data_IF_511900763888
#
_entry.id   IF_511900763888
#
_cell.length_a   1.000
_cell.length_b   1.000
_cell.length_c   1.000
_cell.angle_alpha   90.00
_cell.angle_beta   90.00
_cell.angle_gamma   90.00
#
_symmetry.space_group_name_H-M   'P 1'
#
loop_
_entity.id
_entity.type
_entity.pdbx_description
1 polymer ?
#
# COMPACT_ATOMS: atom_id res chain seq x y z
N UNK A 1 -34.27 -35.62 -23.62
CA UNK A 1 -33.50 -35.49 -22.19
C UNK A 1 -32.12 -35.58 -21.91
N UNK A 2 -31.12 -35.57 -22.98
CA UNK A 2 -29.77 -35.17 -22.52
C UNK A 2 -29.59 -34.02 -22.34
N UNK A 3 -30.06 -33.15 -23.73
CA UNK A 3 -29.77 -31.56 -23.72
C UNK A 3 -30.58 -30.81 -22.64
N UNK A 4 -31.39 -30.92 -21.67
CA UNK A 4 -31.81 -29.71 -20.90
C UNK A 4 -30.78 -29.78 -19.48
N UNK A 5 -30.22 -31.46 -19.21
CA UNK A 5 -29.07 -31.08 -17.94
C UNK A 5 -27.71 -30.36 -18.51
N UNK A 6 -27.04 -30.22 -19.30
CA UNK A 6 -26.10 -29.51 -20.09
C UNK A 6 -26.34 -27.94 -20.29
N UNK A 7 -27.52 -27.55 -20.11
CA UNK A 7 -27.76 -25.79 -20.22
C UNK A 7 -27.82 -25.42 -18.78
N UNK A 8 -28.16 -26.06 -17.90
CA UNK A 8 -28.26 -25.85 -16.93
C UNK A 8 -27.12 -25.72 -15.58
N UNK A 9 -25.40 -26.43 -16.01
CA UNK A 9 -24.27 -26.18 -15.72
C UNK A 9 -23.84 -25.08 -15.88
N UNK A 10 -23.88 -24.66 -17.52
CA UNK A 10 -23.17 -23.41 -17.81
C UNK A 10 -24.08 -22.75 -16.86
N UNK A 11 -25.07 -22.40 -16.45
CA UNK A 11 -25.23 -21.05 -15.35
C UNK A 11 -25.00 -21.07 -13.96
N UNK A 12 -23.94 -21.57 -13.66
CA UNK A 12 -23.45 -22.18 -12.81
C UNK A 12 -22.06 -22.06 -12.19
N UNK A 13 -21.46 -21.40 -13.57
CA UNK A 13 -19.88 -21.00 -13.05
C UNK A 13 -20.21 -19.32 -12.98
N UNK A 14 -21.05 -18.74 -12.41
CA UNK A 14 -21.05 -16.89 -12.12
C UNK A 14 -19.31 -16.96 -12.43
N UNK A 15 -19.28 -15.95 -12.99
CA UNK A 15 -17.31 -15.62 -12.81
C UNK A 15 -17.56 -14.92 -11.16
N UNK A 16 -16.87 -15.65 -10.19
CA UNK A 16 -16.74 -15.34 -8.70
C UNK A 16 -16.38 -13.71 -8.99
N UNK A 17 -17.79 -13.16 -9.02
CA UNK A 17 -17.75 -11.56 -9.02
C UNK A 17 -16.31 -10.61 -8.62
N UNK A 18 -15.57 -10.43 -9.91
CA UNK A 18 -14.59 -9.72 -10.12
C UNK A 18 -15.07 -8.79 -9.74
N UNK A 19 -15.03 -8.46 -7.91
CA UNK A 19 -15.45 -6.98 -7.05
C UNK A 19 -14.74 -5.79 -7.67
N UNK A 20 -16.00 -5.12 -8.03
CA UNK A 20 -15.56 -3.89 -8.92
C UNK A 20 -14.82 -3.04 -8.05
N UNK A 21 -13.75 -2.33 -8.72
CA UNK A 21 -12.96 -1.33 -7.71
C UNK A 21 -14.03 -0.60 -7.68
N UNK A 22 -14.29 0.14 -6.11
CA UNK A 22 -15.23 1.26 -6.13
C UNK A 22 -14.64 2.64 -6.56
N UNK A 23 -15.57 3.16 -7.20
CA UNK A 23 -15.35 4.41 -8.09
C UNK A 23 -14.38 5.49 -7.29
N UNK A 24 -14.96 5.62 -5.96
CA UNK A 24 -14.15 6.41 -4.62
C UNK A 24 -13.07 6.10 -4.81
N UNK A 25 -12.45 4.41 -4.84
CA UNK A 25 -10.98 4.24 -4.36
C UNK A 25 -10.42 4.56 -5.58
N UNK A 26 -10.91 4.27 -7.02
CA UNK A 26 -10.23 4.67 -7.97
C UNK A 26 -9.86 6.48 -8.09
N UNK A 27 -11.06 7.61 -7.81
CA UNK A 27 -10.42 8.41 -7.71
C UNK A 27 -9.58 8.98 -6.11
N UNK A 28 -9.32 7.84 -5.31
CA UNK A 28 -8.65 8.41 -4.10
C UNK A 28 -7.29 7.76 -4.58
N UNK A 29 -7.01 6.60 -4.96
CA UNK A 29 -5.68 6.54 -5.68
C UNK A 29 -5.40 7.75 -6.62
N UNK A 30 -5.93 8.25 -7.62
CA UNK A 30 -5.40 9.20 -8.46
C UNK A 30 -5.18 10.31 -7.59
N UNK A 31 -5.60 11.11 -6.84
CA UNK A 31 -5.53 11.89 -6.12
C UNK A 31 -4.31 11.69 -5.34
N UNK A 32 -4.45 10.94 -4.40
CA UNK A 32 -3.30 10.25 -3.37
C UNK A 32 -1.66 10.25 -3.92
N UNK A 33 -2.05 9.26 -5.19
CA UNK A 33 -0.52 8.64 -5.67
C UNK A 33 -0.50 9.53 -6.58
N UNK A 34 -0.78 10.31 -7.31
CA UNK A 34 -0.78 11.79 -8.26
C UNK A 34 -0.25 13.34 -7.51
N UNK A 35 -0.42 13.35 -6.34
CA UNK A 35 0.15 14.12 -5.72
C UNK A 35 1.16 13.51 -5.04
N UNK A 36 1.72 12.13 -4.88
CA UNK A 36 3.11 11.39 -4.01
C UNK A 36 3.90 11.63 -5.75
N UNK A 37 3.66 11.70 -6.74
CA UNK A 37 4.48 11.32 -8.31
C UNK A 37 4.60 12.68 -8.22
N UNK A 38 3.67 14.56 -7.97
CA UNK A 38 3.54 15.89 -8.80
C UNK A 38 4.62 15.84 -9.44
N UNK A 39 6.29 16.16 -8.36
CA UNK A 39 6.94 16.43 -9.15
C UNK A 39 8.27 15.67 -9.48
N UNK A 40 7.36 14.33 -10.26
CA UNK A 40 8.06 13.29 -10.57
C UNK A 40 8.05 13.32 -12.25
N UNK A 41 8.81 12.23 -13.34
CA UNK A 41 8.88 12.03 -14.63
C UNK A 41 7.43 11.36 -14.47
N UNK A 42 6.58 10.38 -13.68
CA UNK A 42 5.70 9.53 -13.36
C UNK A 42 4.07 10.46 -13.54
N UNK A 43 4.13 11.81 -13.07
CA UNK A 43 3.48 12.42 -12.84
C UNK A 43 2.34 12.91 -14.39
N UNK A 44 3.42 12.87 -15.33
CA UNK A 44 2.73 12.92 -17.02
C UNK A 44 2.48 11.81 -17.47
N UNK A 45 2.64 10.56 -16.80
CA UNK A 45 2.36 9.58 -17.22
C UNK A 45 0.65 8.68 -17.15
N UNK A 46 0.07 8.87 -18.23
CA UNK A 46 -1.56 8.56 -18.12
C UNK A 46 -2.11 7.10 -17.30
N UNK A 47 -3.24 7.32 -16.60
CA UNK A 47 -3.29 5.88 -16.40
C UNK A 47 -3.54 4.82 -16.81
N UNK A 48 -3.13 3.84 -16.72
CA UNK A 48 -3.49 1.92 -17.63
C UNK A 48 -4.23 1.37 -16.37
N UNK A 49 -3.77 0.30 -16.74
CA UNK A 49 -4.30 -0.94 -15.79
C UNK A 49 -3.60 -0.78 -14.38
N UNK A 50 -2.89 -0.04 -13.79
CA UNK A 50 -2.55 -0.03 -12.71
C UNK A 50 -3.66 0.18 -11.49
N UNK A 51 -5.03 0.89 -11.71
CA UNK A 51 -5.60 0.90 -10.92
C UNK A 51 -6.39 -0.70 -10.84
N UNK A 52 -6.81 -1.39 -11.76
CA UNK A 52 -7.30 -2.56 -12.13
C UNK A 52 -6.26 -4.02 -11.37
N UNK A 53 -4.77 -3.78 -11.73
CA UNK A 53 -3.72 -4.21 -11.51
C UNK A 53 -3.37 -4.27 -9.56
N UNK A 54 -3.08 -2.97 -9.39
CA UNK A 54 -3.03 -3.09 -7.68
C UNK A 54 -4.30 -3.38 -7.04
N UNK A 55 -5.67 -3.42 -7.65
CA UNK A 55 -6.70 -4.06 -6.82
C UNK A 55 -7.07 -5.75 -6.69
N UNK A 56 -6.24 -6.54 -8.03
CA UNK A 56 -6.01 -7.75 -8.04
C UNK A 56 -5.03 -7.99 -7.27
N UNK A 57 -3.86 -7.65 -7.31
CA UNK A 57 -2.33 -7.86 -6.30
C UNK A 57 -2.79 -7.53 -4.89
N UNK A 58 -3.71 -6.60 -4.39
CA UNK A 58 -4.28 -6.31 -3.38
C UNK A 58 -4.95 -7.59 -2.84
N UNK A 59 -6.17 -8.29 -3.65
CA UNK A 59 -7.01 -9.00 -3.11
C UNK A 59 -6.08 -10.78 -3.14
N UNK A 60 -5.15 -10.68 -3.89
CA UNK A 60 -4.35 -11.73 -4.00
C UNK A 60 -3.29 -11.81 -2.91
N UNK A 61 -3.04 -10.55 -2.09
CA UNK A 61 -2.06 -10.79 -0.99
C UNK A 61 -3.02 -10.60 0.44
N UNK A 62 -3.76 -10.46 0.05
CA UNK A 62 -4.95 -10.70 1.32
C UNK A 62 -5.14 -11.79 1.01
N UNK A 63 -5.29 -13.12 0.23
CA UNK A 63 -5.83 -14.16 0.12
C UNK A 63 -4.43 -14.93 0.92
N UNK A 64 -3.70 -14.54 0.50
CA UNK A 64 -2.16 -15.28 1.20
C UNK A 64 -2.10 -15.03 2.65
N UNK A 65 -2.42 -14.11 2.93
CA UNK A 65 -1.77 -13.57 4.36
C UNK A 65 -2.64 -13.74 5.56
N UNK A 66 -4.27 -13.72 5.00
CA UNK A 66 -5.32 -14.05 5.94
C UNK A 66 -6.26 -14.49 5.69
N UNK A 67 -6.39 -15.48 4.30
CA UNK A 67 -7.16 -16.42 4.18
C UNK A 67 -8.71 -15.66 4.05
N UNK A 68 -8.48 -13.90 3.45
CA UNK A 68 -9.53 -13.29 3.72
C UNK A 68 -9.51 -12.45 2.08
N UNK A 69 -10.90 -12.21 1.41
CA UNK A 69 -10.62 -10.91 -0.33
C UNK A 69 -10.71 -9.84 0.13
N UNK A 70 -11.33 -9.55 1.44
CA UNK A 70 -11.85 -7.82 2.11
C UNK A 70 -10.53 -7.18 2.05
N UNK A 71 -10.22 -5.98 1.59
CA UNK A 71 -9.16 -5.03 1.80
C UNK A 71 -9.75 -4.08 2.24
N UNK A 72 -8.29 -3.27 2.76
CA UNK A 72 -8.70 -1.80 2.99
C UNK A 72 -8.01 -1.02 1.63
N UNK A 73 -8.64 0.38 2.13
CA UNK A 73 -8.18 1.39 1.21
C UNK A 73 -6.63 1.77 0.92
N UNK A 74 -6.06 1.54 2.26
CA UNK A 74 -4.80 1.48 2.38
C UNK A 74 -4.06 0.59 0.98
N UNK A 75 -4.58 -0.53 1.38
CA UNK A 75 -3.45 -1.99 0.78
C UNK A 75 -3.87 -1.43 -0.88
N UNK A 76 -5.37 -1.30 -1.00
CA UNK A 76 -5.48 -0.96 -2.61
C UNK A 76 -4.21 0.33 -2.47
N UNK A 77 -4.18 1.32 -2.27
CA UNK A 77 -3.17 2.69 -2.61
C UNK A 77 -1.88 2.09 -3.00
N UNK A 78 -1.48 0.92 -1.26
CA UNK A 78 -0.20 1.09 -1.62
C UNK A 78 -0.29 -0.12 -3.08
N UNK A 79 -1.02 -1.54 -2.94
CA UNK A 79 -0.22 -1.86 -4.30
C UNK A 79 -0.69 -1.09 -5.77
N UNK A 80 -0.91 -0.47 -6.03
CA UNK A 80 -1.64 0.62 -7.05
C UNK A 80 -0.41 1.45 -6.98
N UNK A 81 0.45 1.89 -6.22
CA UNK A 81 1.61 2.96 -6.35
C UNK A 81 2.39 1.60 -6.27
N UNK A 82 2.90 0.85 -6.20
CA UNK A 82 3.75 -0.15 -6.69
C UNK A 82 3.66 -0.66 -7.99
N UNK A 83 2.69 -0.90 -8.76
CA UNK A 83 2.31 -1.40 -9.70
C UNK A 83 1.98 0.35 -11.06
N UNK A 84 2.10 1.30 -10.09
CA UNK A 84 2.60 2.81 -11.08
C UNK A 84 4.19 2.42 -11.52
N UNK A 85 4.72 2.41 -10.12
CA UNK A 85 5.93 2.59 -10.07
C UNK A 85 6.86 1.54 -11.06
N UNK A 86 6.87 0.16 -10.61
CA UNK A 86 7.34 -0.90 -11.01
C UNK A 86 6.89 -1.83 -11.97
N UNK A 87 5.56 -1.83 -12.44
CA UNK A 87 4.46 -2.53 -12.68
C UNK A 87 4.48 -3.91 -11.92
N UNK A 88 3.11 -4.01 -12.23
CA UNK A 88 2.47 -5.77 -11.43
C UNK A 88 2.08 -6.82 -12.31
N UNK A 89 2.97 -7.12 -13.19
CA UNK A 89 1.90 -7.97 -14.59
C UNK A 89 1.94 -9.37 -13.74
N UNK A 90 1.41 -9.85 -13.95
CA UNK A 90 1.15 -11.47 -13.10
C UNK A 90 1.29 -11.46 -11.17
N UNK A 91 0.61 -10.30 -10.95
CA UNK A 91 0.79 -10.16 -9.45
C UNK A 91 1.81 -10.51 -8.86
N UNK A 92 3.17 -9.33 -9.41
CA UNK A 92 4.53 -9.43 -8.78
C UNK A 92 4.47 -8.23 -8.31
N UNK A 93 5.29 -7.67 -7.22
CA UNK A 93 5.62 -6.32 -6.26
C UNK A 93 7.43 -6.60 -6.75
N UNK A 94 7.51 -4.93 -7.27
CA UNK A 94 9.17 -5.03 -7.48
C UNK A 94 9.43 -6.02 -8.74
N UNK A 95 8.94 -6.58 -9.72
CA UNK A 95 9.16 -8.10 -10.69
C UNK A 95 8.99 -9.30 -9.52
N UNK A 96 9.02 -9.53 -8.48
CA UNK A 96 9.07 -10.81 -7.51
C UNK A 96 7.72 -11.07 -7.15
N UNK A 97 7.78 -12.56 -7.10
CA UNK A 97 6.13 -13.18 -7.19
C UNK A 97 5.82 -12.69 -5.55
N UNK A 98 4.16 -11.89 -5.49
CA UNK A 98 4.13 -11.66 -4.12
C UNK A 98 3.88 -12.50 -3.30
N UNK A 99 3.66 -13.90 -3.58
CA UNK A 99 3.87 -14.75 -2.45
C UNK A 99 4.88 -14.98 -1.61
N UNK A 100 6.28 -14.40 -2.44
CA UNK A 100 7.83 -14.79 -2.24
C UNK A 100 7.55 -13.57 -1.08
N UNK A 101 7.41 -12.41 -1.29
CA UNK A 101 7.83 -11.27 -0.38
C UNK A 101 6.29 -11.29 0.16
N UNK A 102 5.34 -11.78 0.51
CA UNK A 102 4.55 -12.22 1.81
C UNK A 102 5.13 -12.91 2.40
N UNK A 103 5.97 -13.99 1.96
CA UNK A 103 6.45 -14.74 2.88
C UNK A 103 8.15 -14.16 4.16
N UNK A 104 8.36 -13.05 3.42
CA UNK A 104 9.43 -12.62 3.67
C UNK A 104 9.10 -11.12 5.20
N UNK A 105 7.52 -10.90 4.88
CA UNK A 105 6.85 -10.16 5.46
C UNK A 105 6.25 -10.60 6.90
N UNK A 106 5.85 -12.60 6.21
CA UNK A 106 5.34 -13.35 7.73
C UNK A 106 6.52 -13.78 7.89
N UNK A 107 7.80 -13.45 7.73
CA UNK A 107 9.49 -14.35 8.44
C UNK A 107 9.72 -12.81 9.06
N UNK A 108 9.44 -11.81 8.69
CA UNK A 108 9.93 -10.49 9.57
C UNK A 108 9.02 -10.67 10.80
N UNK A 109 7.86 -10.91 10.47
CA UNK A 109 6.81 -10.99 11.91
C UNK A 109 7.50 -11.93 12.59
N UNK A 110 7.71 -13.02 12.41
CA UNK A 110 7.77 -14.33 13.08
C UNK A 110 9.64 -14.04 14.17
N UNK A 111 10.16 -12.80 13.65
CA UNK A 111 11.80 -13.00 14.19
C UNK A 111 11.38 -11.77 15.50
N UNK A 112 10.46 -10.82 15.01
CA UNK A 112 10.02 -10.29 15.89
C UNK A 112 8.85 -10.14 16.86
N UNK A 113 8.00 -11.34 17.07
CA UNK A 113 7.63 -12.00 17.82
C UNK A 113 5.65 -11.50 17.82
N UNK A 114 5.84 -9.93 17.25
CA UNK A 114 4.58 -9.53 17.53
C UNK A 114 4.58 -8.05 16.80
N UNK A 115 3.20 -7.72 16.21
CA UNK A 115 3.64 -6.30 15.02
C UNK A 115 3.98 -5.24 16.01
N UNK A 116 3.52 -5.22 17.40
CA UNK A 116 3.99 -4.11 17.74
C UNK A 116 5.48 -3.78 18.03
N UNK A 117 6.43 -4.80 18.57
CA UNK A 117 8.08 -4.99 17.92
C UNK A 117 8.32 -4.74 16.59
N UNK A 118 7.46 -5.30 15.90
CA UNK A 118 8.05 -4.75 14.12
C UNK A 118 8.14 -3.34 13.52
N UNK A 119 6.91 -2.64 14.28
CA UNK A 119 6.56 -1.61 13.86
C UNK A 119 7.11 -0.57 14.96
N UNK A 120 7.71 -0.81 15.97
CA UNK A 120 8.74 0.10 16.99
C UNK A 120 10.35 -0.43 16.34
N UNK A 121 10.53 -1.34 15.69
CA UNK A 121 12.29 -1.62 15.25
C UNK A 121 11.84 -0.97 14.00
N UNK A 122 11.12 -0.89 12.81
CA UNK A 122 10.84 -0.23 11.69
C UNK A 122 11.06 1.36 11.75
N UNK A 123 10.17 1.74 13.12
CA UNK A 123 10.08 2.98 13.20
C UNK A 123 11.92 3.77 13.75
N UNK A 124 12.27 2.93 14.61
CA UNK A 124 13.63 2.93 15.02
C UNK A 124 14.76 3.29 14.00
N UNK A 125 14.90 2.34 12.89
CA UNK A 125 15.37 2.18 11.75
C UNK A 125 15.29 3.52 11.17
N UNK A 126 13.93 4.11 10.93
CA UNK A 126 13.57 5.00 10.52
C UNK A 126 14.35 6.43 10.76
N UNK A 127 14.35 6.37 12.42
CA UNK A 127 14.88 7.64 13.03
C UNK A 127 16.04 7.53 13.03
N UNK A 128 16.94 6.66 12.72
CA UNK A 128 18.71 6.33 12.68
C UNK A 128 18.86 7.06 11.22
N UNK A 129 17.80 6.62 10.51
CA UNK A 129 18.53 7.21 8.91
C UNK A 129 19.15 8.22 8.63
N UNK A 130 20.20 8.33 8.08
CA UNK A 130 20.88 9.43 7.92
C UNK A 130 20.68 9.97 6.61
N UNK A 131 19.24 10.27 6.38
CA UNK A 131 18.49 11.17 5.45
C UNK A 131 19.08 12.49 5.11
N UNK A 132 19.56 13.10 3.73
CA UNK A 132 19.96 14.18 4.40
C UNK A 132 18.70 15.66 3.62
N UNK A 133 17.50 14.87 3.61
CA UNK A 133 16.64 16.07 3.29
C UNK A 133 16.10 15.90 4.61
N UNK A 134 16.03 15.30 5.44
CA UNK A 134 15.39 15.74 6.65
C UNK A 134 14.38 14.52 6.98
N UNK A 135 13.56 14.49 6.35
CA UNK A 135 12.11 14.14 6.36
C UNK A 135 12.20 12.62 6.76
N UNK A 136 12.90 12.05 6.79
CA UNK A 136 12.79 10.27 7.84
C UNK A 136 12.83 11.14 9.26
N UNK A 137 13.53 12.14 9.99
CA UNK A 137 13.72 12.50 11.28
C UNK A 137 12.21 12.84 11.26
N UNK A 138 11.68 13.54 10.35
CA UNK A 138 10.18 14.36 10.54
C UNK A 138 9.40 13.54 10.68
N UNK A 139 9.35 12.45 9.87
CA UNK A 139 8.15 11.42 9.87
C UNK A 139 8.75 10.23 11.30
N UNK A 140 9.52 10.13 11.70
CA UNK A 140 9.76 9.70 12.81
C UNK A 140 8.82 10.23 14.10
N UNK A 141 9.58 11.51 13.72
CA UNK A 141 8.70 12.35 15.26
C UNK A 141 7.12 11.89 15.17
N UNK A 142 6.63 12.66 13.93
CA UNK A 142 5.56 12.70 13.49
C UNK A 142 4.52 11.02 14.09
N UNK A 143 5.39 10.18 13.78
CA UNK A 143 4.77 8.83 13.79
C UNK A 143 4.83 8.48 14.82
N UNK A 144 5.82 8.74 15.91
CA UNK A 144 6.18 8.57 16.82
C UNK A 144 5.07 8.39 18.55
N UNK A 145 4.25 9.69 17.65
CA UNK A 145 3.12 10.04 18.73
C UNK A 145 2.06 9.11 18.93
N UNK A 146 1.93 8.14 17.96
CA UNK A 146 0.72 7.10 18.09
C UNK A 146 1.45 5.64 17.30
N UNK A 147 2.07 4.64 17.35
CA UNK A 147 2.56 3.54 16.60
C UNK A 147 1.38 2.79 16.06
N UNK A 148 1.03 2.99 18.28
CA UNK A 148 -0.33 1.44 17.60
C UNK A 148 -1.08 1.47 17.04
N UNK A 149 -1.53 2.80 16.02
CA UNK A 149 -2.66 2.45 15.07
C UNK A 149 -2.26 1.64 13.97
N UNK A 150 -1.01 1.56 13.31
CA UNK A 150 -0.77 0.63 12.28
C UNK A 150 0.07 -0.31 12.88
N UNK A 151 -0.05 -0.67 14.52
CA UNK A 151 0.56 -1.84 14.75
C UNK A 151 -0.79 -2.99 15.62
N UNK A 152 -2.11 -2.10 15.94
CA UNK A 152 -3.18 -3.02 16.49
C UNK A 152 -3.84 -3.57 14.77
N UNK A 153 -3.83 -3.32 13.62
CA UNK A 153 -4.07 -3.92 12.71
C UNK A 153 -3.28 -5.08 11.89
N UNK A 154 -4.02 -5.65 11.70
CA UNK A 154 -3.04 -6.99 10.71
C UNK A 154 -2.62 -6.96 9.58
N UNK A 155 -3.81 -5.87 8.56
CA UNK A 155 -3.55 -5.28 7.27
C UNK A 155 -2.50 -4.16 7.00
N UNK A 156 -2.64 -3.67 8.37
CA UNK A 156 -1.66 -2.42 8.53
C UNK A 156 -0.61 -2.54 8.63
N UNK A 157 -0.58 -3.42 9.71
CA UNK A 157 1.20 -4.42 10.42
C UNK A 157 1.70 -5.04 9.06
N UNK A 158 1.02 -5.47 8.08
CA UNK A 158 1.38 -6.07 6.92
C UNK A 158 2.41 -4.95 5.78
N UNK A 159 1.54 -4.14 5.95
CA UNK A 159 1.90 -3.25 4.66
C UNK A 159 3.06 -2.49 5.54
N UNK A 160 3.16 -2.22 6.67
CA UNK A 160 3.72 -1.05 7.00
C UNK A 160 5.57 -2.32 7.22
N UNK A 161 5.38 -3.71 7.73
CA UNK A 161 6.48 -4.68 7.13
C UNK A 161 7.40 -4.75 5.71
N UNK A 162 6.14 -4.69 4.95
CA UNK A 162 6.54 -4.98 3.26
C UNK A 162 7.36 -3.83 3.00
N UNK A 163 6.81 -2.85 3.58
CA UNK A 163 7.00 -1.06 3.28
C UNK A 163 8.97 -0.85 3.78
N UNK A 164 9.06 -1.39 4.56
CA UNK A 164 10.20 -1.57 5.78
C UNK A 164 11.24 -2.80 4.84
N UNK A 165 10.36 -3.62 4.22
CA UNK A 165 11.47 -4.26 3.12
C UNK A 165 11.52 -3.97 2.07
N UNK A 166 10.68 -3.50 1.29
CA UNK A 166 11.32 -2.91 -0.01
C UNK A 166 12.07 -1.48 0.33
N UNK A 167 11.96 -0.91 0.99
CA UNK A 167 12.48 0.36 1.53
C UNK A 167 13.83 0.29 1.79
N UNK A 168 14.52 -0.82 2.57
CA UNK A 168 15.76 -1.19 2.97
C UNK A 168 16.53 -1.86 1.99
N UNK A 169 15.96 -2.17 0.73
CA UNK A 169 16.52 -2.53 -0.99
C UNK A 169 16.89 -1.91 -1.50
N UNK A 170 16.78 -0.39 -0.91
CA UNK A 170 17.27 0.93 -1.33
C UNK A 170 18.74 1.58 -1.30
N UNK A 171 19.37 1.48 -2.31
CA UNK A 171 20.94 1.35 -2.30
C UNK A 171 21.78 3.02 -1.33
N UNK A 172 20.71 4.01 -1.52
CA UNK A 172 20.55 5.23 -0.65
C UNK A 172 20.29 5.52 0.76
N UNK A 173 20.49 6.15 1.86
CA UNK A 173 19.52 6.37 2.94
C UNK A 173 18.66 7.50 2.61
N UNK A 174 18.56 8.24 1.51
CA UNK A 174 17.90 9.35 1.07
C UNK A 174 16.73 8.37 -0.22
N UNK A 175 16.97 7.39 -0.76
CA UNK A 175 15.78 6.33 -1.20
C UNK A 175 15.38 5.65 -0.40
N UNK A 176 16.15 5.22 0.78
CA UNK A 176 15.29 4.63 1.43
C UNK A 176 14.35 5.14 2.63
N UNK A 177 14.74 6.05 2.80
CA UNK A 177 13.74 7.04 3.25
C UNK A 177 12.41 7.51 2.43
N UNK A 178 12.56 8.24 1.43
CA UNK A 178 11.70 8.12 0.34
C UNK A 178 11.01 6.87 0.29
N UNK A 179 11.59 5.68 -0.21
CA UNK A 179 10.51 4.68 -0.43
C UNK A 179 9.59 4.34 0.46
N UNK A 180 10.13 4.24 1.94
CA UNK A 180 9.84 4.00 3.13
C UNK A 180 8.30 4.79 3.25
N UNK A 181 8.42 6.08 3.49
CA UNK A 181 7.64 7.39 3.79
C UNK A 181 6.30 6.82 2.67
N UNK A 182 6.73 7.19 1.30
CA UNK A 182 5.78 6.99 0.08
C UNK A 182 4.87 5.83 0.72
N UNK A 183 5.20 4.74 1.12
CA UNK A 183 4.40 3.62 1.45
C UNK A 183 3.60 3.64 2.75
N UNK A 184 4.75 3.97 3.75
CA UNK A 184 4.00 4.19 5.39
C UNK A 184 3.11 5.37 5.41
N UNK A 185 2.85 6.30 4.57
CA UNK A 185 2.28 7.24 4.52
C UNK A 185 0.65 6.69 4.23
N UNK A 186 0.60 5.44 3.75
CA UNK A 186 -0.78 5.41 3.15
C UNK A 186 -1.59 4.74 4.54
N UNK A 187 -0.52 4.02 5.14
CA UNK A 187 -1.20 3.58 6.36
C UNK A 187 -1.07 4.84 7.91
N UNK A 188 0.20 5.95 7.83
CA UNK A 188 -0.29 6.42 8.99
C UNK A 188 -1.37 7.79 8.31
N UNK A 189 -1.69 8.16 7.48
CA UNK A 189 -2.35 9.25 7.13
C UNK A 189 -1.77 10.63 6.57
N UNK A 190 -0.53 10.90 6.80
CA UNK A 190 0.20 11.74 7.22
C UNK A 190 1.88 11.49 7.27
N UNK A 191 2.66 12.67 6.26
CA UNK A 191 3.88 11.98 6.21
C UNK A 191 4.53 13.44 5.48
N UNK A 192 5.98 13.16 5.26
CA UNK A 192 7.24 14.09 4.84
C UNK A 192 7.50 13.49 3.45
N UNK A 193 6.99 14.05 2.35
CA UNK A 193 7.67 13.61 1.08
C UNK A 193 9.02 14.59 0.70
N UNK A 194 10.30 14.84 1.64
CA UNK A 194 11.39 15.37 0.95
C UNK A 194 10.80 16.75 1.57
N UNK A 195 10.81 17.95 1.31
CA UNK A 195 10.33 19.12 1.72
C UNK A 195 8.62 19.28 2.04
N UNK A 196 8.22 18.49 1.75
CA UNK A 196 5.99 18.60 1.25
C UNK A 196 5.93 17.76 2.50
N UNK A 197 4.57 18.37 3.02
CA UNK A 197 4.28 17.28 3.95
C UNK A 197 2.61 17.39 3.20
N UNK A 198 2.48 15.53 3.11
CA UNK A 198 1.03 15.09 2.46
C UNK A 198 0.40 14.90 3.85
N UNK A 199 -0.91 15.06 4.17
CA UNK A 199 -2.02 14.80 4.85
C UNK A 199 -3.06 14.09 3.55
N UNK A 200 -3.11 12.52 4.21
CA UNK A 200 -4.19 11.68 3.32
C UNK A 200 -5.67 11.14 4.22
N UNK A 201 -5.64 11.71 5.70
CA UNK A 201 -5.75 11.13 6.80
C UNK A 201 -7.85 11.70 6.32
N UNK A 202 -8.29 12.45 5.05
CA UNK A 202 -9.57 12.93 4.81
C UNK A 202 -10.16 11.95 3.56
N UNK A 203 -8.62 11.05 3.06
CA UNK A 203 -9.10 10.20 1.68
C UNK A 203 -10.75 9.14 1.58
N UNK A 204 -10.83 8.74 3.19
CA UNK A 204 -11.12 7.80 3.39
C UNK A 204 -12.62 7.87 4.19
N UNK A 205 -12.61 9.73 4.25
CA UNK A 205 -13.82 10.19 4.93
C UNK A 205 -14.73 10.80 4.57
N UNK A 206 -14.77 11.40 3.49
CA UNK A 206 -15.99 12.04 2.91
C UNK A 206 -16.67 11.41 1.64
N UNK A 207 -17.95 10.76 2.76
CA UNK A 207 -19.23 10.24 1.48
C UNK A 207 -19.66 11.58 0.74
N UNK A 208 -19.35 11.23 -0.95
CA UNK A 208 -20.56 12.26 -1.72
C UNK A 208 -19.38 13.25 -1.84
N UNK A 209 -18.18 13.84 -1.75
CA UNK A 209 -17.40 14.35 -1.95
C UNK A 209 -15.85 13.84 -2.74
N UNK A 210 -15.33 14.69 -3.89
CA UNK A 210 -13.97 13.99 -4.36
C UNK A 210 -13.06 13.95 -3.07
N UNK A 211 -12.11 13.26 -3.02
CA UNK A 211 -10.85 12.67 -1.99
C UNK A 211 -10.26 14.18 -2.45
N UNK A 212 -9.74 14.16 -1.12
CA UNK A 212 -8.77 15.84 -1.22
C UNK A 212 -7.56 15.08 -0.22
N UNK A 213 -6.16 15.35 -0.64
CA UNK A 213 -4.93 15.79 0.42
C UNK A 213 -5.04 16.75 0.66
N UNK A 214 -4.62 17.08 1.62
CA UNK A 214 -4.65 18.52 2.50
C UNK A 214 -2.90 18.57 2.98
N UNK A 215 -2.14 19.87 3.39
CA UNK A 215 -0.76 19.85 4.35
C UNK A 215 -0.85 19.49 5.38
N UNK A 216 -0.14 18.69 5.88
CA UNK A 216 -0.02 18.74 7.35
C UNK A 216 0.12 20.16 8.42
N UNK A 217 -0.56 20.01 9.52
CA UNK A 217 -0.76 21.24 10.49
C UNK A 217 -0.09 20.46 11.59
#
# INVERSE_FOLDING_TARGET
MFCLALALLMFAIAPAARAQVPAEWQAAAQTVIGDLERDTPLAAKPWHSELTQGWRLARAWRQHNNGNIEIILAEYLTFTLLCRESGCAEETIEGRPYAEVAGEVKALRAQYGNPYALVQQAHAWLAALADPTGAAAKDAALWGRNLDVVAADFATSNLYALDWILARARPTPAEQAAAFTRLALLVQGKGWIGARCLDISRVATVIGAPPEVETCK
#
